data_IF_230638317878
#
_entry.id   IF_230638317878
#
_cell.length_a   1.000
_cell.length_b   1.000
_cell.length_c   1.000
_cell.angle_alpha   90.00
_cell.angle_beta   90.00
_cell.angle_gamma   90.00
#
_symmetry.space_group_name_H-M   'P 1'
#
loop_
_entity.id
_entity.type
_entity.pdbx_description
1 polymer ?
#
# COMPACT_ATOMS: atom_id res chain seq x y z
N UNK A 1 9.91 1.52 8.58
CA UNK A 1 10.29 1.20 6.84
C UNK A 1 9.40 2.48 6.33
N UNK A 2 9.67 3.34 5.11
CA UNK A 2 8.88 4.10 4.67
C UNK A 2 8.36 4.05 3.39
N UNK A 3 7.18 3.27 2.77
CA UNK A 3 6.78 2.49 1.62
C UNK A 3 5.58 3.72 0.77
N UNK A 4 6.15 3.01 -0.22
CA UNK A 4 5.06 3.35 -1.51
C UNK A 4 4.11 2.44 -2.07
N UNK A 5 3.06 2.31 -2.38
CA UNK A 5 2.20 1.55 -3.42
C UNK A 5 1.94 2.14 -4.48
N UNK A 6 2.20 1.48 -5.28
CA UNK A 6 1.61 2.00 -6.99
C UNK A 6 0.51 0.95 -7.51
N UNK A 7 -0.19 1.16 -8.41
CA UNK A 7 -1.47 0.33 -8.25
C UNK A 7 -2.37 -0.23 -7.37
N UNK A 8 -2.45 1.08 -5.94
CA UNK A 8 -2.92 0.59 -4.83
C UNK A 8 -5.08 0.49 -5.22
N UNK A 9 -5.29 1.00 -6.43
CA UNK A 9 -6.78 0.48 -6.49
C UNK A 9 -7.00 -0.73 -7.42
N UNK A 10 -6.14 -1.57 -7.34
CA UNK A 10 -6.11 -2.84 -8.23
C UNK A 10 -6.08 -4.09 -7.37
N UNK A 11 -6.58 -5.34 -7.45
CA UNK A 11 -6.74 -6.28 -6.08
C UNK A 11 -5.99 -6.20 -4.68
N UNK A 12 -4.75 -6.78 -6.24
CA UNK A 12 -3.51 -6.97 -5.23
C UNK A 12 -3.02 -5.44 -4.73
N UNK A 13 -2.91 -4.38 -4.95
CA UNK A 13 -2.61 -3.30 -4.55
C UNK A 13 -3.52 -3.27 -2.98
N UNK A 14 -4.75 -3.27 -3.55
CA UNK A 14 -5.60 -2.97 -2.13
C UNK A 14 -5.30 -4.01 -1.48
N UNK A 15 -4.98 -5.10 -1.52
CA UNK A 15 -5.08 -6.16 -0.51
C UNK A 15 -3.15 -6.37 -0.26
N UNK A 16 -2.31 -5.96 -0.80
CA UNK A 16 -1.19 -5.07 -0.38
C UNK A 16 -1.18 -4.32 1.20
N UNK A 17 -1.98 -3.44 0.72
CA UNK A 17 -2.44 -2.05 1.68
C UNK A 17 -3.29 -2.92 3.16
N UNK A 18 -3.89 -3.65 2.82
CA UNK A 18 -4.57 -4.09 4.12
C UNK A 18 -3.54 -5.35 5.06
N UNK A 19 -2.79 -5.54 3.91
CA UNK A 19 -1.62 -6.62 5.15
C UNK A 19 -0.60 -5.32 5.70
N UNK A 20 -0.56 -4.17 5.08
CA UNK A 20 0.29 -3.34 5.77
C UNK A 20 -0.25 -2.37 6.61
N UNK A 21 -1.35 -2.98 6.62
CA UNK A 21 -2.43 -1.67 7.89
C UNK A 21 -1.87 -1.71 9.13
N UNK A 22 -0.94 -1.41 9.65
CA UNK A 22 -0.95 -1.47 11.12
C UNK A 22 0.53 -2.08 11.57
N UNK A 23 1.03 -2.58 10.30
CA UNK A 23 2.42 -3.56 10.23
C UNK A 23 3.18 -2.59 11.02
N UNK A 24 4.12 -2.91 12.01
CA UNK A 24 4.71 -2.53 12.75
C UNK A 24 6.51 -2.38 12.30
N UNK A 25 6.30 -2.93 10.84
CA UNK A 25 8.10 -2.31 10.37
C UNK A 25 7.72 -1.34 9.45
N UNK A 26 6.46 -1.31 8.71
CA UNK A 26 6.47 -0.72 7.51
C UNK A 26 4.67 0.88 7.55
N UNK A 27 5.83 1.68 7.01
CA UNK A 27 4.24 2.94 7.24
C UNK A 27 4.38 3.03 5.57
N UNK A 28 2.97 3.22 4.86
CA UNK A 28 2.51 3.47 3.54
C UNK A 28 2.38 5.26 4.18
N UNK A 29 3.31 5.60 3.21
CA UNK A 29 3.43 6.70 2.96
C UNK A 29 3.18 7.57 1.83
N UNK A 30 2.86 6.77 1.13
CA UNK A 30 1.92 6.94 -0.75
C UNK A 30 1.41 5.60 -1.27
N UNK A 31 0.17 5.76 -1.35
CA UNK A 31 -0.78 5.32 -2.40
C UNK A 31 -1.11 5.70 -3.49
N UNK A 32 -1.10 5.54 -5.02
CA UNK A 32 -1.05 5.71 -6.10
C UNK A 32 -1.89 5.25 -6.98
N UNK A 33 -2.39 5.18 -7.70
CA UNK A 33 -3.39 4.82 -8.90
C UNK A 33 -3.36 5.37 -10.08
N UNK A 34 -3.22 4.85 -11.24
CA UNK A 34 -3.65 5.43 -12.54
C UNK A 34 -5.46 4.64 -13.00
N UNK A 35 -6.12 5.39 -14.15
CA UNK A 35 -7.14 4.73 -14.56
C UNK A 35 -6.45 4.83 -16.13
#
# INVERSE_FOLDING_TARGET
>A
MRTAVIGASGYTGGELLRLLSGHPQFEVTVASAHS
#
